data_IF_219812174998
#
_entry.id   IF_219812174998
#
_cell.length_a   1.000
_cell.length_b   1.000
_cell.length_c   1.000
_cell.angle_alpha   90.00
_cell.angle_beta   90.00
_cell.angle_gamma   90.00
#
_symmetry.space_group_name_H-M   'P 1'
#
loop_
_entity.id
_entity.type
_entity.pdbx_description
1 polymer ?
#
# COMPACT_ATOMS: atom_id res chain seq x y z
N UNK A 1 8.44 25.57 9.67
CA UNK A 1 8.36 24.41 10.46
C UNK A 1 8.32 23.50 9.81
N UNK A 2 9.03 22.50 10.44
CA UNK A 2 9.32 20.77 9.67
C UNK A 2 7.97 20.20 10.54
N UNK A 3 7.59 19.67 9.91
CA UNK A 3 6.08 18.78 10.46
C UNK A 3 6.75 17.24 10.68
N UNK A 4 7.00 17.01 11.98
CA UNK A 4 8.02 15.93 12.44
C UNK A 4 6.68 15.24 12.47
N UNK A 5 6.11 14.23 11.07
CA UNK A 5 5.23 13.46 11.66
C UNK A 5 5.11 12.23 9.83
N UNK A 6 6.28 12.31 9.54
CA UNK A 6 6.23 11.43 7.66
C UNK A 6 7.26 10.23 8.50
N UNK A 7 6.99 8.94 7.75
CA UNK A 7 7.65 8.06 7.29
C UNK A 7 7.98 7.91 6.11
N UNK A 8 9.38 7.70 5.57
CA UNK A 8 9.82 7.82 4.69
C UNK A 8 10.77 6.77 4.03
N UNK A 9 10.23 5.82 2.97
CA UNK A 9 11.01 5.09 2.01
C UNK A 9 11.89 5.14 1.09
N UNK A 10 13.30 5.42 1.12
CA UNK A 10 14.14 5.53 -0.22
C UNK A 10 14.95 4.84 -0.41
N UNK A 11 14.06 4.59 -2.04
CA UNK A 11 15.38 3.00 -2.69
C UNK A 11 16.34 4.12 -3.57
N UNK A 12 17.40 3.05 -3.55
CA UNK A 12 18.77 3.62 -4.55
C UNK A 12 18.85 3.91 -5.94
N UNK A 13 16.74 3.62 -6.82
CA UNK A 13 16.30 4.06 -7.82
C UNK A 13 15.31 4.62 -7.92
N UNK A 14 15.69 5.96 -6.98
CA UNK A 14 15.26 7.11 -7.04
C UNK A 14 13.79 7.20 -7.04
N UNK A 15 12.85 6.28 -6.24
CA UNK A 15 11.61 6.33 -5.86
C UNK A 15 11.48 6.19 -4.26
N UNK A 16 10.71 7.08 -3.91
CA UNK A 16 10.38 6.95 -2.27
C UNK A 16 8.86 7.05 -2.20
N UNK A 17 8.62 6.33 -1.07
CA UNK A 17 7.26 6.15 -0.55
C UNK A 17 7.06 7.02 0.91
N UNK A 18 6.17 7.82 1.07
CA UNK A 18 6.15 8.79 1.80
C UNK A 18 4.69 8.44 2.69
N UNK A 19 4.57 7.93 4.11
CA UNK A 19 3.39 8.34 4.99
C UNK A 19 3.06 9.44 5.41
N UNK A 20 2.32 10.13 5.09
CA UNK A 20 1.76 11.29 5.39
C UNK A 20 0.63 11.54 6.17
N UNK A 21 0.12 11.82 7.49
CA UNK A 21 -1.22 12.10 8.19
C UNK A 21 -1.34 13.40 7.94
N UNK A 22 -2.59 13.56 7.56
CA UNK A 22 -3.46 14.87 7.38
C UNK A 22 -4.86 15.19 7.90
N UNK A 23 -5.10 15.37 9.02
CA UNK A 23 -6.30 15.05 9.32
C UNK A 23 -6.22 13.79 9.97
N UNK A 24 -7.85 13.52 9.65
CA UNK A 24 -8.29 12.30 9.95
C UNK A 24 -7.82 10.98 9.12
N UNK A 25 -7.04 11.20 7.96
CA UNK A 25 -6.52 10.69 6.76
C UNK A 25 -5.16 10.30 7.13
N UNK A 26 -4.66 9.47 6.05
CA UNK A 26 -3.15 9.03 6.20
C UNK A 26 -3.08 8.39 4.66
N UNK A 27 -2.09 9.63 4.03
CA UNK A 27 -1.71 9.75 2.90
C UNK A 27 -0.27 9.22 2.26
N UNK A 28 -0.47 8.05 1.07
CA UNK A 28 0.45 7.77 0.62
C UNK A 28 1.05 8.81 -0.16
N UNK A 29 2.21 9.21 -0.28
CA UNK A 29 2.91 10.02 -1.49
C UNK A 29 3.78 8.76 -2.06
N UNK A 30 4.22 9.60 -3.36
CA UNK A 30 5.38 9.21 -4.31
C UNK A 30 5.92 9.74 -4.45
N UNK A 31 7.62 9.93 -4.60
CA UNK A 31 8.03 10.89 -5.11
C UNK A 31 8.80 9.41 -6.11
N UNK A 32 9.01 9.82 -7.51
CA UNK A 32 9.79 9.66 -8.81
C UNK A 32 10.96 10.63 -9.38
N UNK A 33 12.22 10.36 -9.63
CA UNK A 33 12.85 11.48 -10.56
C UNK A 33 12.63 13.20 -9.56
N UNK A 34 12.56 12.94 -8.45
CA UNK A 34 12.21 14.44 -7.76
C UNK A 34 10.98 14.78 -7.61
N UNK A 35 10.23 14.42 -8.40
CA UNK A 35 8.63 15.23 -8.17
C UNK A 35 8.26 14.07 -7.31
N UNK A 36 7.19 14.71 -6.29
CA UNK A 36 6.37 14.00 -5.62
C UNK A 36 5.34 14.49 -5.24
N UNK A 37 4.03 13.37 -5.50
CA UNK A 37 3.23 13.53 -5.75
C UNK A 37 2.31 12.78 -4.51
N UNK A 38 1.05 12.92 -4.07
CA UNK A 38 -0.01 11.96 -3.39
C UNK A 38 -0.91 11.63 -4.53
N UNK A 39 -0.43 9.95 -4.23
CA UNK A 39 -0.97 8.51 -4.18
C UNK A 39 -1.87 7.97 -3.96
N UNK A 40 -1.82 7.29 -2.89
CA UNK A 40 -3.40 6.86 -1.93
C UNK A 40 -3.12 7.24 -1.19
N UNK A 41 -4.94 7.20 -0.44
CA UNK A 41 -5.59 7.43 0.60
C UNK A 41 -5.95 6.63 1.62
N UNK A 42 -5.74 6.59 2.70
CA UNK A 42 -5.74 5.62 3.69
C UNK A 42 -6.89 6.22 5.56
N UNK A 43 -8.39 5.78 5.63
CA UNK A 43 -9.12 5.91 6.73
C UNK A 43 -8.68 5.82 7.96
N UNK A 44 -7.78 4.68 7.98
CA UNK A 44 -6.88 4.32 9.22
C UNK A 44 -5.41 4.17 9.15
N UNK A 45 -4.54 3.87 10.21
CA UNK A 45 -3.21 4.35 9.91
C UNK A 45 -2.57 2.70 9.83
N UNK A 46 -3.63 1.85 9.83
CA UNK A 46 -3.34 0.23 9.97
C UNK A 46 -3.50 -0.25 8.35
N UNK A 47 -4.61 0.32 7.71
CA UNK A 47 -4.28 0.12 6.42
C UNK A 47 -3.39 0.92 5.56
N UNK A 48 -2.80 1.96 5.94
CA UNK A 48 -1.85 3.12 5.24
C UNK A 48 -0.49 1.85 5.48
N UNK A 49 -0.33 1.25 6.86
CA UNK A 49 0.99 0.93 7.47
C UNK A 49 1.16 -0.57 6.42
N UNK A 50 -0.13 -1.37 6.60
CA UNK A 50 -0.06 -2.57 5.41
C UNK A 50 0.24 -1.88 4.08
N UNK A 51 -0.05 -1.61 3.75
CA UNK A 51 0.32 -0.75 2.20
C UNK A 51 1.85 0.08 2.70
N UNK A 52 2.43 0.36 2.92
CA UNK A 52 3.53 0.35 2.72
C UNK A 52 4.29 -0.85 3.09
N UNK A 53 4.26 -1.42 3.86
CA UNK A 53 4.67 -3.18 3.76
C UNK A 53 4.98 -3.71 2.92
N UNK A 54 3.23 -3.64 2.12
CA UNK A 54 3.21 -4.21 0.66
C UNK A 54 4.30 -3.39 0.03
N UNK A 55 4.02 -2.35 -0.39
CA UNK A 55 4.99 -1.37 -1.20
C UNK A 55 6.56 -1.82 -1.11
N UNK A 56 7.15 -1.85 -0.15
CA UNK A 56 8.34 -1.95 0.68
C UNK A 56 9.11 -3.70 0.21
N UNK A 57 8.29 -4.69 0.17
CA UNK A 57 8.29 -5.90 0.04
C UNK A 57 8.39 -6.41 -1.39
N UNK A 58 8.05 -5.36 -2.24
CA UNK A 58 8.31 -5.17 -4.19
C UNK A 58 9.36 -4.69 -4.20
N UNK A 59 9.86 -3.86 -3.52
CA UNK A 59 11.23 -3.53 -3.76
C UNK A 59 12.51 -4.39 -2.97
N UNK A 60 12.13 -4.98 -2.01
CA UNK A 60 13.19 -6.20 -1.29
C UNK A 60 13.24 -6.99 -1.91
N UNK A 61 12.05 -7.73 -3.11
CA UNK A 61 12.40 -8.50 -3.68
C UNK A 61 12.96 -8.87 -5.01
N UNK A 62 13.98 -9.63 -4.82
CA UNK A 62 14.81 -10.41 -5.94
C UNK A 62 14.48 -10.67 -7.15
N UNK A 63 15.09 -10.61 -8.53
CA UNK A 63 13.92 -11.14 -9.38
C UNK A 63 12.91 -10.84 -10.03
N UNK A 64 12.05 -11.48 -10.78
CA UNK A 64 11.78 -10.45 -12.25
C UNK A 64 10.14 -10.17 -10.98
N UNK A 65 9.09 -9.54 -11.41
CA UNK A 65 8.23 -8.18 -11.04
C UNK A 65 7.24 -10.12 -11.06
N UNK A 66 7.33 -10.97 -11.97
CA UNK A 66 5.99 -12.24 -11.94
C UNK A 66 6.14 -12.78 -11.45
N UNK A 67 6.76 -12.67 -10.08
CA UNK A 67 7.46 -13.67 -9.10
C UNK A 67 6.68 -13.15 -7.47
N UNK A 68 6.03 -12.31 -8.02
CA UNK A 68 5.64 -10.87 -6.60
C UNK A 68 4.67 -11.53 -6.02
N UNK A 69 4.11 -11.32 -4.94
CA UNK A 69 2.79 -11.54 -4.11
C UNK A 69 2.01 -10.33 -5.00
N UNK A 70 2.00 -9.36 -5.57
CA UNK A 70 1.64 -7.79 -5.98
C UNK A 70 0.80 -8.90 -7.23
N UNK A 71 2.01 -9.27 -8.45
CA UNK A 71 1.80 -9.97 -9.39
C UNK A 71 0.48 -10.67 -9.23
N UNK A 72 1.10 -12.10 -8.26
CA UNK A 72 -0.35 -13.24 -8.13
C UNK A 72 -1.64 -13.16 -7.88
N UNK A 73 -1.80 -11.66 -6.89
CA UNK A 73 -2.62 -11.54 -6.29
C UNK A 73 -3.43 -10.39 -7.35
N UNK A 74 -2.60 -9.75 -8.23
CA UNK A 74 -3.20 -9.36 -8.98
C UNK A 74 -3.95 -10.40 -10.38
N UNK A 75 -3.58 -11.19 -10.49
CA UNK A 75 -4.03 -12.47 -11.17
C UNK A 75 -4.61 -13.39 -10.73
N UNK A 76 -4.97 -13.16 -9.64
CA UNK A 76 -6.05 -14.01 -8.69
C UNK A 76 -7.35 -12.98 -8.45
N UNK A 77 -7.22 -12.29 -9.23
CA UNK A 77 -8.49 -10.78 -9.54
C UNK A 77 -8.83 -10.37 -7.63
N UNK A 78 -9.70 -9.83 -8.15
CA UNK A 78 -10.48 -8.90 -6.76
C UNK A 78 -10.86 -10.16 -5.50
N UNK A 79 -10.09 -9.35 -4.47
CA UNK A 79 -10.39 -10.39 -3.06
C UNK A 79 -12.01 -10.50 -2.78
N UNK A 80 -12.70 -11.57 -2.93
CA UNK A 80 -14.13 -11.46 -2.28
C UNK A 80 -14.76 -10.87 -1.32
N UNK A 81 -13.97 -10.22 -0.15
CA UNK A 81 -14.49 -9.73 0.73
C UNK A 81 -14.03 -8.37 0.99
N UNK A 82 -13.11 -7.88 -0.68
CA UNK A 82 -13.45 -6.45 -1.10
C UNK A 82 -14.48 -6.28 -2.41
N UNK A 83 -15.12 -5.02 -1.76
CA UNK A 83 -15.97 -4.52 -3.31
C UNK A 83 -15.21 -3.04 -3.27
N UNK A 84 -15.08 -2.47 -4.57
CA UNK A 84 -14.59 -1.51 -5.24
C UNK A 84 -15.85 -0.72 -5.65
N UNK A 85 -15.61 0.75 -5.58
CA UNK A 85 -16.37 1.59 -5.95
C UNK A 85 -15.59 2.80 -6.83
N UNK A 86 -16.01 3.47 -7.59
CA UNK A 86 -15.35 4.73 -7.96
C UNK A 86 -16.53 6.13 -8.15
N UNK A 87 -16.20 6.64 -6.93
CA UNK A 87 -16.64 7.85 -6.46
C UNK A 87 -16.67 9.34 -7.56
N UNK A 88 -15.68 9.15 -8.39
CA UNK A 88 -15.66 10.74 -9.28
C UNK A 88 -15.09 9.78 -10.02
N UNK A 89 -15.21 9.11 -11.37
CA UNK A 89 -14.92 8.99 -11.92
C UNK A 89 -14.68 9.62 -13.42
N UNK A 90 -15.63 10.82 -13.44
CA UNK A 90 -15.36 11.93 -14.18
C UNK A 90 -14.28 13.04 -14.14
N UNK A 91 -13.61 13.05 -13.36
CA UNK A 91 -12.33 13.86 -12.55
C UNK A 91 -11.08 12.83 -12.10
N UNK A 92 -11.64 11.71 -11.75
CA UNK A 92 -10.20 10.51 -11.35
C UNK A 92 -10.65 9.05 -12.15
N UNK A 93 -10.83 9.04 -13.10
CA UNK A 93 -11.67 7.71 -13.96
C UNK A 93 -10.62 6.60 -13.42
N UNK A 94 -9.58 6.67 -12.63
CA UNK A 94 -8.79 5.58 -12.77
C UNK A 94 -8.31 5.24 -11.03
N UNK A 95 -9.77 6.28 -10.27
CA UNK A 95 -9.71 5.99 -8.76
C UNK A 95 -10.51 4.98 -8.48
N UNK A 96 -10.19 4.23 -7.44
CA UNK A 96 -11.49 3.31 -6.93
C UNK A 96 -10.97 3.93 -5.05
N UNK A 97 -12.78 3.65 -4.13
CA UNK A 97 -12.48 3.65 -2.76
C UNK A 97 -12.58 2.21 -2.82
N UNK A 98 -11.95 1.47 -1.91
CA UNK A 98 -12.24 -0.20 -1.21
C UNK A 98 -12.99 0.09 0.17
N UNK A 99 -13.75 -1.17 0.16
CA UNK A 99 -14.80 -1.66 1.24
C UNK A 99 -14.39 -3.11 1.64
N UNK A 100 -14.61 -3.59 3.16
CA UNK A 100 -14.22 -4.83 3.12
C UNK A 100 -14.96 -5.39 4.03
N UNK A 101 -15.83 -6.26 3.86
CA UNK A 101 -16.80 -7.03 4.56
C UNK A 101 -18.00 -6.50 4.53
N UNK A 102 -18.55 -5.39 3.39
CA UNK A 102 -19.47 -4.76 3.45
C UNK A 102 -20.07 -3.84 4.69
N UNK A 103 -18.59 -3.18 4.49
CA UNK A 103 -18.58 -1.82 5.88
C UNK A 103 -18.96 -0.50 5.14
N UNK A 104 -20.17 0.21 5.77
CA UNK A 104 -20.77 1.61 5.32
C UNK A 104 -19.49 2.17 5.18
N UNK A 105 -18.66 2.33 5.73
CA UNK A 105 -16.71 3.62 5.06
C UNK A 105 -16.46 2.89 4.32
N UNK A 106 -15.77 3.61 3.28
CA UNK A 106 -14.77 3.19 2.60
C UNK A 106 -13.26 2.58 3.42
N UNK A 107 -12.30 2.35 3.10
CA UNK A 107 -10.69 2.00 3.51
C UNK A 107 -10.13 3.30 3.14
N UNK A 108 -10.49 3.85 2.19
CA UNK A 108 -9.49 4.73 1.16
C UNK A 108 -9.74 4.45 0.07
N UNK A 109 -9.37 5.33 -0.55
CA UNK A 109 -8.54 5.42 -2.27
C UNK A 109 -7.47 4.93 -2.67
N UNK A 110 -7.16 3.90 -4.13
CA UNK A 110 -6.37 3.78 -4.91
C UNK A 110 -6.67 3.60 -6.34
N UNK A 111 -5.56 3.81 -7.15
CA UNK A 111 -5.30 3.25 -8.43
C UNK A 111 -6.21 1.91 -8.71
N UNK A 112 -7.34 1.58 -9.24
CA UNK A 112 -7.64 0.58 -9.99
C UNK A 112 -6.97 -0.79 -9.93
N UNK A 113 -5.96 -0.79 -10.63
CA UNK A 113 -5.30 -1.75 -10.99
C UNK A 113 -4.25 -2.20 -9.27
N UNK A 114 -4.06 -1.20 -8.95
CA UNK A 114 -3.32 -1.66 -7.25
C UNK A 114 -4.30 -1.90 -6.28
N UNK A 115 -5.84 -1.86 -6.39
CA UNK A 115 -7.05 -2.21 -5.59
C UNK A 115 -6.85 -3.60 -5.78
N UNK A 116 -6.88 -3.87 -7.04
CA UNK A 116 -6.98 -5.59 -7.02
C UNK A 116 -5.97 -6.19 -6.30
N UNK A 117 -4.03 -6.32 -6.49
CA UNK A 117 -3.58 -6.61 -5.67
C UNK A 117 -3.52 -6.44 -4.55
N UNK A 118 -3.77 -4.98 -3.65
CA UNK A 118 -3.88 -4.40 -2.46
C UNK A 118 -5.24 -5.22 -1.71
N UNK A 119 -6.53 -5.31 -2.19
CA UNK A 119 -7.65 -6.09 -1.81
C UNK A 119 -6.83 -7.25 -1.13
N UNK A 120 -6.25 -8.19 -1.49
CA UNK A 120 -5.57 -9.25 -0.52
C UNK A 120 -4.95 -9.09 0.67
N UNK A 121 -4.35 -7.55 0.48
CA UNK A 121 -3.49 -7.35 1.58
C UNK A 121 -4.26 -6.60 3.05
N UNK A 122 -5.19 -6.14 2.46
CA UNK A 122 -6.45 -4.89 3.28
C UNK A 122 -6.68 -5.98 4.11
N UNK A 123 -7.40 -7.73 3.97
CA UNK A 123 -8.07 -7.82 4.17
C UNK A 123 -7.27 -8.97 5.40
N UNK A 124 -6.44 -9.22 5.40
CA UNK A 124 -5.26 -9.67 6.76
C UNK A 124 -4.73 -8.24 7.59
N UNK A 125 -4.53 -9.29 8.85
CA UNK A 125 -3.44 -8.73 9.88
C UNK A 125 -2.09 -8.56 9.49
N UNK A 126 -1.90 -6.79 10.00
CA UNK A 126 -0.16 -6.84 9.67
C UNK A 126 0.65 -7.62 9.89
N UNK A 127 0.66 -8.70 10.82
CA UNK A 127 1.72 -10.30 10.71
C UNK A 127 0.92 -11.55 9.68
N UNK A 128 -0.22 -11.56 9.32
CA UNK A 128 -0.53 -12.26 8.08
C UNK A 128 0.28 -12.22 6.73
N UNK A 129 -0.13 -10.65 6.80
CA UNK A 129 1.15 -9.97 5.63
C UNK A 129 2.33 -9.59 5.51
N UNK A 130 3.14 -9.69 7.02
CA UNK A 130 4.44 -9.37 6.80
C UNK A 130 4.90 -11.06 6.81
N UNK A 131 4.61 -12.25 7.14
CA UNK A 131 4.58 -13.63 7.39
C UNK A 131 4.55 -13.87 5.41
N UNK A 132 3.26 -13.67 4.60
CA UNK A 132 3.16 -13.69 3.58
C UNK A 132 3.98 -13.23 2.58
N UNK A 133 4.31 -11.73 2.43
CA UNK A 133 5.18 -10.94 2.17
C UNK A 133 6.66 -11.48 2.04
N UNK A 134 7.12 -12.00 3.53
CA UNK A 134 8.89 -12.67 3.21
C UNK A 134 8.82 -13.79 3.01
N UNK A 135 7.74 -14.25 2.23
CA UNK A 135 7.79 -15.80 1.84
C UNK A 135 9.02 -15.68 0.08
N UNK A 136 9.84 -16.18 0.33
CA UNK A 136 10.59 -16.05 -0.39
C UNK A 136 11.87 -14.72 -0.42
N UNK A 137 12.00 -14.19 0.46
CA UNK A 137 12.71 -13.52 0.74
C UNK A 137 13.90 -13.89 2.04
N UNK A 138 15.49 -13.75 1.80
CA UNK A 138 16.10 -14.17 2.93
C UNK A 138 15.77 -12.79 3.96
N UNK A 139 15.69 -13.51 5.25
CA UNK A 139 15.47 -12.61 6.53
C UNK A 139 16.39 -11.58 6.47
N UNK A 140 17.83 -11.71 5.64
CA UNK A 140 18.92 -10.41 5.97
C UNK A 140 18.94 -9.35 4.78
N UNK A 141 17.48 -9.60 3.68
CA UNK A 141 17.60 -8.58 2.98
C UNK A 141 15.93 -7.60 3.38
N UNK A 142 15.27 -8.47 4.32
CA UNK A 142 13.88 -7.76 4.51
C UNK A 142 13.30 -7.89 6.29
N UNK A 143 14.38 -6.80 7.16
CA UNK A 143 13.76 -6.91 8.22
C UNK A 143 13.34 -5.75 8.51
N UNK A 144 12.17 -5.89 9.17
CA UNK A 144 11.23 -4.33 9.59
C UNK A 144 11.32 -4.80 11.13
N UNK A 145 11.89 -3.56 11.54
CA UNK A 145 11.91 -3.65 13.16
C UNK A 145 10.75 -2.30 13.27
N UNK A 146 9.59 -2.75 13.99
CA UNK A 146 8.20 -1.45 14.52
C UNK A 146 9.31 -1.04 15.91
N UNK A 147 9.91 0.06 16.03
CA UNK A 147 10.35 0.41 16.86
C UNK A 147 9.33 1.31 17.48
N UNK A 148 8.43 0.82 18.53
CA UNK A 148 7.36 2.00 18.81
C UNK A 148 8.14 2.20 20.25
N UNK A 149 7.81 3.36 20.78
CA UNK A 149 8.02 3.56 22.20
C UNK A 149 7.29 3.40 22.93
#
# INVERSE_FOLDING_TARGET
MTNVSELALVDDAGLSYYLVPDGPVYYIDEQERGSRGRYWMFRNYEDAEKCLLFLISQAARPGKYSDSPRFRWYQEGLNPKVTLHKPDPENFPGRVSLTVDQESIDRGWMGENDAIAFSHAIVMTFEELDAALRQGITPEWFDVNIIGN
#
